data_IF_568898716289
#
_entry.id   IF_568898716289
#
_cell.length_a   1.000
_cell.length_b   1.000
_cell.length_c   1.000
_cell.angle_alpha   90.00
_cell.angle_beta   90.00
_cell.angle_gamma   90.00
#
_symmetry.space_group_name_H-M   'P 1'
#
loop_
_entity.id
_entity.type
_entity.pdbx_description
1 polymer ?
#
# COMPACT_ATOMS: atom_id res chain seq x y z
N UNK A 1 15.89 -8.34 10.19
CA UNK A 1 16.62 -7.39 9.39
C UNK A 1 16.75 -5.75 9.64
N UNK A 2 17.35 -5.38 9.49
CA UNK A 2 17.52 -3.50 9.46
C UNK A 2 16.99 -2.93 8.45
N UNK A 3 15.87 -2.34 8.41
CA UNK A 3 15.79 -1.20 7.83
C UNK A 3 16.09 0.13 8.23
N UNK A 4 17.23 1.28 7.49
CA UNK A 4 17.04 2.51 8.04
C UNK A 4 15.84 3.02 7.69
N UNK A 5 15.50 4.28 8.53
CA UNK A 5 14.51 4.97 8.67
C UNK A 5 14.61 6.29 9.03
N UNK A 6 14.28 7.65 8.40
CA UNK A 6 14.10 8.73 8.16
C UNK A 6 12.72 9.52 9.00
N UNK A 7 12.07 9.80 10.01
CA UNK A 7 10.97 10.50 10.39
C UNK A 7 10.99 11.79 10.96
N UNK A 8 10.20 12.56 9.90
CA UNK A 8 9.91 13.88 10.01
C UNK A 8 8.72 14.12 10.04
N UNK A 9 8.13 13.27 10.60
CA UNK A 9 6.23 13.36 11.79
C UNK A 9 6.54 13.71 12.87
N UNK A 10 5.53 14.23 13.51
CA UNK A 10 5.07 14.46 14.77
C UNK A 10 5.03 12.75 15.68
N UNK A 11 4.43 12.04 14.87
CA UNK A 11 4.05 10.18 15.36
C UNK A 11 5.25 9.69 15.28
N UNK A 12 4.71 8.36 16.11
CA UNK A 12 5.93 7.06 16.76
C UNK A 12 6.41 6.77 15.19
N UNK A 13 7.44 5.87 15.15
CA UNK A 13 7.66 4.89 13.98
C UNK A 13 6.57 4.16 13.67
N UNK A 14 6.40 3.87 12.81
CA UNK A 14 5.44 2.53 12.29
C UNK A 14 6.06 1.47 12.83
N UNK A 15 4.98 0.35 13.23
CA UNK A 15 5.43 -0.32 14.35
C UNK A 15 4.29 -1.70 14.23
N UNK A 16 4.66 -2.77 14.24
CA UNK A 16 3.79 -4.12 14.62
C UNK A 16 3.03 -4.42 15.32
N UNK A 17 1.48 -4.24 15.06
CA UNK A 17 0.89 -4.25 16.76
C UNK A 17 0.81 -5.65 17.12
N UNK A 18 1.47 -7.01 16.64
CA UNK A 18 1.44 -7.79 17.52
C UNK A 18 2.98 -8.19 16.77
N UNK A 19 3.55 -9.57 17.39
CA UNK A 19 4.51 -10.24 16.92
C UNK A 19 3.79 -11.28 15.76
N UNK A 20 2.95 -11.81 15.37
CA UNK A 20 2.35 -11.89 14.08
C UNK A 20 1.58 -10.81 12.87
N UNK A 21 1.58 -9.44 13.59
CA UNK A 21 1.34 -8.75 12.46
C UNK A 21 2.62 -8.64 10.80
N UNK A 22 1.34 -8.52 10.02
CA UNK A 22 2.76 -8.27 8.51
C UNK A 22 2.37 -6.92 8.46
N UNK A 23 1.65 -6.30 8.85
CA UNK A 23 1.79 -4.85 8.28
C UNK A 23 1.74 -3.96 9.43
N UNK A 24 2.79 -2.72 9.28
CA UNK A 24 2.71 -1.48 9.89
C UNK A 24 1.82 -0.30 9.80
N UNK A 25 1.03 0.17 10.68
CA UNK A 25 0.07 1.42 10.37
C UNK A 25 0.94 2.87 10.04
N UNK A 26 0.87 3.43 8.96
CA UNK A 26 1.01 4.83 8.61
C UNK A 26 -0.11 6.03 8.83
N UNK A 27 0.71 6.65 9.53
CA UNK A 27 0.00 7.90 10.09
C UNK A 27 -0.14 8.83 8.72
N UNK A 28 -1.35 9.74 8.93
CA UNK A 28 -1.56 11.04 8.10
C UNK A 28 -0.61 12.44 8.63
N UNK A 29 0.44 12.49 8.63
CA UNK A 29 1.57 13.86 8.28
C UNK A 29 0.68 15.00 7.94
N UNK A 30 -0.29 15.58 8.43
CA UNK A 30 -0.88 16.98 7.62
C UNK A 30 -1.21 17.48 9.04
N UNK A 31 -1.71 18.84 8.66
CA UNK A 31 -1.50 19.84 9.72
C UNK A 31 -2.86 20.24 10.03
N UNK A 32 -4.09 20.40 9.23
CA UNK A 32 -5.03 20.33 9.20
C UNK A 32 -6.21 18.96 8.58
N UNK A 33 -7.44 19.06 8.78
CA UNK A 33 -8.28 18.20 8.47
C UNK A 33 -8.40 17.81 7.18
N UNK A 34 -8.38 16.80 6.31
CA UNK A 34 -8.31 16.57 5.02
C UNK A 34 -9.88 16.09 4.54
N UNK A 35 -10.53 16.83 4.02
CA UNK A 35 -11.85 16.66 3.55
C UNK A 35 -11.89 16.06 2.07
N UNK A 36 -12.20 14.92 1.86
CA UNK A 36 -12.46 13.79 0.88
C UNK A 36 -14.12 13.68 0.35
N UNK A 37 -14.49 14.18 -0.67
CA UNK A 37 -15.65 14.15 -1.36
C UNK A 37 -15.78 13.14 -2.04
N UNK A 38 -17.09 12.75 -2.25
CA UNK A 38 -17.13 11.09 -3.13
C UNK A 38 -16.19 11.07 -4.46
N UNK A 39 -15.63 10.07 -4.49
CA UNK A 39 -14.33 9.79 -5.36
C UNK A 39 -13.56 10.91 -5.96
N UNK A 40 -12.97 11.51 -4.47
CA UNK A 40 -11.81 12.44 -4.85
C UNK A 40 -10.70 11.61 -4.61
N UNK A 41 -9.57 12.10 -4.48
CA UNK A 41 -8.07 11.47 -4.13
C UNK A 41 -7.31 12.82 -3.74
N UNK A 42 -6.01 12.20 -3.08
CA UNK A 42 -5.32 13.00 -2.42
C UNK A 42 -3.96 12.15 -2.19
N UNK A 43 -2.80 12.83 -2.12
CA UNK A 43 -1.63 12.52 -1.82
C UNK A 43 -1.41 12.49 -0.37
N UNK A 44 -1.45 12.17 0.77
CA UNK A 44 -1.26 12.30 2.00
C UNK A 44 -0.06 11.92 2.27
N UNK A 45 1.07 12.97 2.92
CA UNK A 45 1.95 12.90 3.44
C UNK A 45 1.93 11.78 4.63
N UNK A 46 3.16 10.70 5.14
CA UNK A 46 3.59 10.19 5.90
C UNK A 46 4.62 11.16 6.49
N UNK A 47 5.92 11.89 6.57
CA UNK A 47 6.60 12.61 6.96
C UNK A 47 7.66 11.54 7.32
N UNK A 48 7.87 9.90 6.39
CA UNK A 48 8.67 8.69 6.47
C UNK A 48 9.03 8.49 5.38
N UNK A 49 10.57 8.31 5.27
CA UNK A 49 11.47 7.99 4.47
C UNK A 49 12.41 6.39 4.72
N UNK A 50 12.46 5.59 4.00
CA UNK A 50 12.85 4.32 4.14
C UNK A 50 14.08 3.43 3.08
N UNK A 51 15.30 3.13 3.66
CA UNK A 51 16.10 2.88 2.75
C UNK A 51 15.78 1.04 2.83
N UNK A 52 15.09 0.28 1.88
CA UNK A 52 15.47 -1.25 1.90
C UNK A 52 16.43 -1.83 1.23
N UNK A 53 17.00 -3.21 1.54
CA UNK A 53 17.87 -3.56 0.91
C UNK A 53 17.56 -4.11 -0.55
N UNK A 54 18.51 -4.64 -1.34
CA UNK A 54 17.47 -4.79 -2.72
C UNK A 54 17.61 -6.11 -2.44
N UNK A 55 16.30 -6.42 -3.31
CA UNK A 55 15.48 -7.84 -3.84
C UNK A 55 14.48 -7.75 -2.48
N UNK A 56 14.34 -6.36 -1.55
CA UNK A 56 12.50 -6.25 -1.10
C UNK A 56 12.21 -5.34 -1.65
N UNK A 57 10.94 -4.75 -1.21
CA UNK A 57 9.85 -3.87 -1.29
C UNK A 57 9.09 -3.56 -0.30
N UNK A 58 8.43 -2.39 -0.36
CA UNK A 58 7.10 -1.98 0.64
C UNK A 58 5.97 -1.77 0.37
N UNK A 59 4.90 -2.39 0.46
CA UNK A 59 3.55 -2.63 -0.24
C UNK A 59 2.94 -1.66 0.49
N UNK A 60 2.61 -0.39 0.37
CA UNK A 60 1.47 0.06 0.99
C UNK A 60 -0.19 -0.22 0.57
N UNK A 61 -0.86 -0.88 1.71
CA UNK A 61 -1.98 -1.45 1.42
C UNK A 61 -3.02 -0.49 2.32
N UNK A 62 -4.43 -0.32 1.66
CA UNK A 62 -5.79 -0.04 2.45
C UNK A 62 -5.63 -0.68 4.08
N UNK A 63 -6.30 -0.02 4.84
CA UNK A 63 -6.86 -0.41 6.26
C UNK A 63 -7.90 -1.25 6.14
N UNK A 64 -8.48 -2.84 6.17
CA UNK A 64 -9.58 -3.08 6.59
C UNK A 64 -10.87 -2.34 6.60
N UNK A 65 -10.40 -1.61 7.90
CA UNK A 65 -11.59 -0.62 8.52
C UNK A 65 -12.33 0.06 7.62
N UNK A 66 -11.13 1.14 7.51
CA UNK A 66 -11.26 2.77 6.88
C UNK A 66 -11.94 2.19 5.57
N UNK A 67 -11.30 1.30 4.60
CA UNK A 67 -12.14 0.63 3.40
C UNK A 67 -13.47 0.52 3.56
N UNK A 68 -13.77 -0.49 4.33
CA UNK A 68 -15.17 -1.15 4.77
C UNK A 68 -15.96 -0.24 5.49
N UNK A 69 -15.88 0.32 6.71
CA UNK A 69 -16.80 1.18 7.23
C UNK A 69 -16.36 2.77 6.53
N UNK A 70 -16.07 3.21 5.64
CA UNK A 70 -15.98 4.74 5.12
C UNK A 70 -15.44 5.00 3.23
N UNK A 71 -15.42 3.25 3.26
CA UNK A 71 -15.14 3.12 1.63
C UNK A 71 -13.58 4.41 1.31
N UNK A 72 -12.74 4.10 2.33
CA UNK A 72 -11.27 5.08 1.90
C UNK A 72 -10.32 3.84 1.74
N UNK A 73 -9.82 3.70 0.47
CA UNK A 73 -8.81 3.12 0.11
C UNK A 73 -8.09 4.01 -0.04
N UNK A 74 -6.39 3.11 -1.18
CA UNK A 74 -5.20 3.30 -1.54
C UNK A 74 -5.54 3.25 -2.83
N UNK A 75 -5.65 4.24 -3.58
CA UNK A 75 -6.09 4.50 -5.23
C UNK A 75 -5.49 3.28 -5.98
N UNK A 76 -3.67 3.31 -6.07
CA UNK A 76 -3.32 2.13 -6.31
C UNK A 76 -2.70 1.03 -5.78
N UNK A 77 -3.42 0.46 -5.52
CA UNK A 77 -3.44 -0.82 -4.13
C UNK A 77 -2.88 -2.04 -5.12
N UNK A 78 -1.63 -2.60 -4.45
CA UNK A 78 -1.12 -2.12 -3.45
C UNK A 78 0.44 -1.63 -4.19
N UNK A 79 0.43 -0.43 -3.23
CA UNK A 79 1.29 0.94 -3.61
C UNK A 79 2.79 -0.08 -3.94
N UNK A 80 3.51 0.16 -4.59
CA UNK A 80 4.70 -0.12 -4.46
C UNK A 80 6.05 0.78 -4.66
N UNK A 81 7.02 0.35 -3.74
CA UNK A 81 8.11 1.44 -3.03
C UNK A 81 9.09 0.02 -3.58
N UNK A 82 9.50 0.73 -4.04
CA UNK A 82 11.55 0.05 -4.70
C UNK A 82 12.37 0.35 -3.67
N UNK A 83 13.19 -0.18 -3.58
CA UNK A 83 14.46 -0.69 -2.52
C UNK A 83 15.12 0.83 -2.54
N UNK A 84 15.33 1.24 -4.01
CA UNK A 84 16.04 2.03 -4.67
C UNK A 84 15.40 3.75 -4.13
N UNK A 85 14.25 3.69 -4.17
CA UNK A 85 13.56 5.16 -3.53
C UNK A 85 13.99 5.56 -2.04
N UNK A 86 14.10 7.02 -2.63
CA UNK A 86 14.52 7.45 -1.32
C UNK A 86 13.63 8.99 -0.56
N UNK A 87 12.69 9.01 -1.41
CA UNK A 87 11.24 10.16 -1.25
C UNK A 87 10.75 9.50 -0.17
N UNK A 88 9.64 10.38 0.48
CA UNK A 88 9.17 10.24 1.53
C UNK A 88 8.06 9.23 0.76
N UNK A 89 7.24 8.71 1.49
CA UNK A 89 6.49 7.75 2.03
C UNK A 89 4.86 8.35 2.22
N UNK A 90 4.46 8.43 0.88
CA UNK A 90 2.84 9.09 0.72
C UNK A 90 2.38 8.06 0.01
N UNK A 91 0.87 8.20 0.46
CA UNK A 91 -0.26 7.60 0.58
C UNK A 91 -1.49 8.02 -0.46
N UNK A 92 -1.80 7.27 -1.33
CA UNK A 92 -3.14 8.07 -2.86
C UNK A 92 -3.85 7.42 -1.95
N UNK A 93 -4.68 7.88 -1.50
CA UNK A 93 -6.13 7.99 -0.80
C UNK A 93 -7.17 7.89 -1.69
N UNK A 94 -8.14 7.68 -1.72
CA UNK A 94 -9.64 7.60 -2.56
C UNK A 94 -10.37 7.34 -2.01
N UNK A 95 -11.43 8.19 -1.86
CA UNK A 95 -12.91 8.01 -1.15
C UNK A 95 -14.12 7.39 -2.58
N UNK A 96 -14.92 6.05 -1.75
CA UNK A 96 -15.37 5.40 -2.62
C UNK A 96 -16.62 5.17 -2.30
N UNK A 97 -16.88 6.02 -1.46
CA UNK A 97 -18.33 6.20 -0.57
C UNK A 97 -18.95 7.37 -0.81
N UNK A 98 -20.12 7.35 -0.75
CA UNK A 98 -21.32 8.81 -1.54
C UNK A 98 -20.98 9.92 -0.82
N UNK A 99 -20.44 9.83 0.62
CA UNK A 99 -20.26 10.97 1.54
C UNK A 99 -19.30 11.43 1.59
N UNK A 100 -19.16 12.68 2.03
CA UNK A 100 -17.17 13.24 2.24
C UNK A 100 -17.09 12.17 3.43
N UNK A 101 -15.54 12.19 3.38
CA UNK A 101 -15.07 11.78 4.56
C UNK A 101 -13.51 12.98 5.23
N UNK A 102 -13.70 12.62 6.90
CA UNK A 102 -12.59 13.88 7.04
C UNK A 102 -11.49 12.81 7.55
N UNK A 103 -10.32 12.85 6.80
CA UNK A 103 -9.41 12.20 7.32
C UNK A 103 -8.46 13.19 8.60
N UNK A 104 -7.97 12.96 9.67
CA UNK A 104 -7.46 13.79 10.90
C UNK A 104 -6.06 13.60 10.91
N UNK A 105 -5.36 14.48 11.31
CA UNK A 105 -3.72 14.52 11.39
C UNK A 105 -3.64 13.59 12.64
N UNK A 106 -2.68 13.16 12.02
CA UNK A 106 -2.17 11.48 12.95
C UNK A 106 -2.93 10.14 13.05
N UNK A 107 -4.76 10.32 12.05
CA UNK A 107 -5.23 9.16 11.29
C UNK A 107 -4.19 8.19 10.97
N UNK A 108 -4.53 7.04 11.13
CA UNK A 108 -3.79 5.72 10.71
C UNK A 108 -5.09 5.33 9.15
N UNK A 109 -4.05 5.76 7.99
CA UNK A 109 -4.67 5.71 6.87
C UNK A 109 -4.26 4.64 6.03
N UNK A 110 -3.09 3.80 6.51
CA UNK A 110 -3.11 2.65 5.07
C UNK A 110 -1.80 2.19 6.33
N UNK A 111 -1.69 0.89 5.50
CA UNK A 111 -0.51 -0.06 5.95
C UNK A 111 0.38 -0.56 5.11
N UNK A 112 1.76 -0.16 5.76
CA UNK A 112 2.71 -1.02 4.78
C UNK A 112 3.67 -2.18 5.76
N UNK A 113 3.86 -3.04 4.23
CA UNK A 113 4.27 -4.48 4.88
C UNK A 113 5.30 -4.49 4.12
N UNK A 114 6.86 -4.78 4.57
CA UNK A 114 7.32 -5.47 4.12
C UNK A 114 7.94 -6.32 3.04
N UNK A 115 8.29 -6.97 2.05
CA UNK A 115 7.95 -7.75 1.06
C UNK A 115 9.36 -8.20 0.47
N UNK A 116 9.42 -9.71 0.07
CA UNK A 116 10.87 -10.38 -0.58
C UNK A 116 10.35 -10.24 -1.76
N UNK A 117 11.12 -10.03 -3.18
CA UNK A 117 10.86 -10.33 -3.93
C UNK A 117 11.76 -11.10 -5.26
N UNK A 118 11.04 -11.34 -6.57
CA UNK A 118 12.36 -11.45 -7.00
C UNK A 118 12.56 -11.18 -8.38
N UNK A 119 13.52 -10.78 -9.12
CA UNK A 119 13.76 -10.02 -10.16
C UNK A 119 14.12 -11.11 -11.42
N UNK A 120 13.77 -10.69 -12.15
CA UNK A 120 13.20 -12.01 -13.26
C UNK A 120 13.95 -11.77 -14.46
N UNK A 121 14.83 -12.41 -15.48
CA UNK A 121 15.38 -12.32 -17.08
C UNK A 121 14.19 -12.83 -18.07
N UNK A 122 13.63 -12.26 -18.54
CA UNK A 122 12.93 -12.78 -19.79
C UNK A 122 14.08 -13.64 -20.63
N UNK A 123 13.23 -14.73 -20.89
CA UNK A 123 13.39 -15.65 -21.79
C UNK A 123 12.31 -15.53 -22.74
N UNK A 124 12.77 -14.66 -24.41
CA UNK A 124 11.95 -14.56 -25.32
C UNK A 124 11.13 -16.11 -25.97
N UNK A 125 10.43 -16.77 -26.13
CA UNK A 125 10.10 -17.73 -26.57
C UNK A 125 8.60 -17.18 -27.75
N UNK A 126 8.56 -18.61 -28.60
CA UNK A 126 7.40 -18.29 -29.56
C UNK A 126 6.29 -19.57 -28.56
N UNK A 127 6.04 -19.78 -28.05
CA UNK A 127 5.29 -20.75 -27.61
C UNK A 127 5.88 -20.68 -26.24
N UNK A 128 4.42 -21.51 -25.20
CA UNK A 128 4.90 -21.87 -23.88
C UNK A 128 3.97 -23.28 -23.88
N UNK A 129 4.81 -23.85 -23.02
CA UNK A 129 4.57 -24.96 -22.48
C UNK A 129 2.83 -25.66 -22.19
N UNK A 130 2.56 -26.69 -22.37
CA UNK A 130 1.23 -26.82 -22.63
C UNK A 130 1.09 -27.28 -21.35
N UNK A 131 -0.31 -26.91 -20.45
CA UNK A 131 -0.82 -27.28 -19.68
C UNK A 131 -2.30 -27.87 -19.42
N UNK A 132 -2.93 -29.02 -18.53
CA UNK A 132 -4.14 -28.77 -18.33
C UNK A 132 -5.10 -28.08 -18.04
N UNK A 133 -5.32 -27.05 -17.58
CA UNK A 133 -5.57 -25.57 -17.44
C UNK A 133 -5.87 -25.09 -18.65
N UNK A 134 -4.47 -24.91 -19.48
CA UNK A 134 -4.39 -23.87 -20.98
C UNK A 134 -5.09 -22.59 -20.95
N UNK A 135 -5.39 -21.77 -21.69
CA UNK A 135 -5.97 -20.84 -21.30
C UNK A 135 -6.95 -20.52 -20.25
N UNK A 136 -7.59 -21.41 -20.03
CA UNK A 136 -8.85 -20.94 -18.98
C UNK A 136 -8.36 -20.15 -17.96
N UNK A 137 -8.86 -18.98 -18.00
CA UNK A 137 -9.25 -17.73 -16.85
C UNK A 137 -10.54 -17.36 -16.92
N UNK A 138 -10.30 -16.04 -16.72
CA UNK A 138 -11.77 -15.24 -16.72
C UNK A 138 -13.29 -15.92 -16.02
N UNK A 139 -12.88 -16.69 -15.03
CA UNK A 139 -14.17 -17.07 -14.95
C UNK A 139 -14.41 -19.01 -15.22
N UNK A 140 -13.60 -18.73 -16.43
CA UNK A 140 -13.74 -20.66 -16.88
C UNK A 140 -14.30 -21.14 -15.82
N UNK A 141 -13.97 -21.27 -14.38
CA UNK A 141 -14.55 -22.32 -13.52
C UNK A 141 -16.21 -21.72 -12.98
N UNK A 142 -16.65 -20.73 -13.60
CA UNK A 142 -18.13 -20.75 -13.09
C UNK A 142 -17.89 -19.62 -11.71
N UNK A 143 -19.51 -19.39 -11.28
CA UNK A 143 -18.97 -18.42 -10.34
C UNK A 143 -19.51 -19.75 -9.35
N UNK A 144 -20.34 -21.13 -9.23
CA UNK A 144 -20.47 -21.61 -8.35
C UNK A 144 -19.65 -23.27 -8.48
#
# INVERSE_FOLDING_TARGET
MKVKIVNHSKFDLPAYATIASAGMDLHANIEEPLILGSLERSLVPTGIFIELPVGYEAQIRPRSGLATKHGITVINTPGTVDADFRGELRVSLVNLSKEPVTIEPGERIAQMVIAKHEHVEWEEVEVLSETERGAGGWGSTGKK
#
